data_IF_267041928240
#
_entry.id   IF_267041928240
#
_cell.length_a   1.000
_cell.length_b   1.000
_cell.length_c   1.000
_cell.angle_alpha   90.00
_cell.angle_beta   90.00
_cell.angle_gamma   90.00
#
_symmetry.space_group_name_H-M   'P 1'
#
loop_
_entity.id
_entity.type
_entity.pdbx_description
1 polymer ?
#
# COMPACT_ATOMS: atom_id res chain seq x y z
N UNK A 1 -26.38 11.39 8.71
CA UNK A 1 -24.98 10.68 9.88
C UNK A 1 -24.84 9.48 8.57
N UNK A 2 -24.48 9.53 7.57
CA UNK A 2 -24.01 8.19 6.69
C UNK A 2 -23.20 7.53 7.48
N UNK A 3 -24.47 6.29 7.65
CA UNK A 3 -23.73 4.87 8.14
C UNK A 3 -22.66 4.36 7.37
N UNK A 4 -22.72 4.87 5.90
CA UNK A 4 -21.11 4.30 5.90
C UNK A 4 -20.08 3.92 6.61
N UNK A 5 -19.76 3.43 7.29
CA UNK A 5 -17.97 3.32 7.67
C UNK A 5 -17.11 3.59 6.93
N UNK A 6 -16.29 4.72 7.42
CA UNK A 6 -15.38 5.06 6.46
C UNK A 6 -14.41 4.09 6.35
N UNK A 7 -14.28 4.44 4.50
CA UNK A 7 -12.87 3.25 4.09
C UNK A 7 -11.79 3.03 4.35
N UNK A 8 -11.51 3.85 5.20
CA UNK A 8 -10.29 3.58 5.84
C UNK A 8 -10.09 2.70 7.34
N UNK A 9 -11.51 2.95 7.49
CA UNK A 9 -11.96 2.24 8.78
C UNK A 9 -12.25 0.47 8.35
N UNK A 10 -12.95 0.30 6.97
CA UNK A 10 -13.02 -0.77 6.38
C UNK A 10 -11.64 -1.57 5.68
N UNK A 11 -10.82 -1.32 4.98
CA UNK A 11 -9.30 -1.30 4.88
C UNK A 11 -9.01 -1.93 5.90
N UNK A 12 -8.73 -1.15 7.34
CA UNK A 12 -7.63 -1.38 8.55
C UNK A 12 -8.32 -2.24 9.04
N UNK A 13 -9.84 -3.08 9.07
CA UNK A 13 -10.46 -3.84 9.91
C UNK A 13 -10.80 -5.25 8.68
N UNK A 14 -10.48 -5.25 8.28
CA UNK A 14 -11.55 -5.98 7.01
C UNK A 14 -10.96 -7.80 7.41
N UNK A 15 -10.26 -8.44 8.29
CA UNK A 15 -10.17 -9.33 8.77
C UNK A 15 -10.69 -9.39 10.61
N UNK A 16 -11.36 -8.28 10.71
CA UNK A 16 -12.70 -8.10 11.99
C UNK A 16 -13.88 -8.16 11.61
N UNK A 17 -14.72 -8.70 10.54
CA UNK A 17 -16.28 -8.66 10.47
C UNK A 17 -17.01 -8.11 11.63
N UNK A 18 -16.93 -8.91 13.14
CA UNK A 18 -17.61 -8.51 13.97
C UNK A 18 -17.49 -6.84 14.35
N UNK A 19 -16.56 -6.39 13.74
CA UNK A 19 -16.19 -5.04 13.63
C UNK A 19 -16.66 -4.19 12.80
N UNK A 20 -16.56 -4.80 11.07
CA UNK A 20 -16.96 -3.58 10.10
C UNK A 20 -18.38 -4.39 10.17
N UNK A 21 -18.88 -5.50 10.68
CA UNK A 21 -20.36 -6.05 10.58
C UNK A 21 -20.34 -6.05 8.94
N UNK A 22 -19.57 -6.50 8.34
CA UNK A 22 -19.19 -6.81 7.00
C UNK A 22 -18.10 -7.98 6.36
N UNK A 23 -18.60 -9.02 5.75
CA UNK A 23 -17.81 -9.88 5.00
C UNK A 23 -16.50 -9.36 4.08
N UNK A 24 -15.50 -9.80 4.25
CA UNK A 24 -14.10 -9.70 3.75
C UNK A 24 -14.44 -9.53 1.91
N UNK A 25 -15.68 -10.16 1.14
CA UNK A 25 -15.99 -10.27 0.05
C UNK A 25 -16.80 -8.72 -0.02
N UNK A 26 -17.22 -8.73 1.15
CA UNK A 26 -18.18 -6.94 0.81
C UNK A 26 -17.54 -5.82 0.89
N UNK A 27 -16.47 -6.20 1.81
CA UNK A 27 -15.35 -4.87 2.08
C UNK A 27 -14.80 -4.68 0.59
N UNK A 28 -14.02 -5.93 -0.47
CA UNK A 28 -13.58 -5.70 -1.22
C UNK A 28 -14.67 -5.18 -2.16
N UNK A 29 -16.09 -5.11 -2.34
CA UNK A 29 -17.03 -4.89 -3.49
C UNK A 29 -17.16 -3.61 -3.02
N UNK A 30 -16.96 -2.66 -2.05
CA UNK A 30 -17.14 -1.38 -1.31
C UNK A 30 -15.72 -0.75 -1.97
N UNK A 31 -14.29 -1.32 -1.56
CA UNK A 31 -13.32 -1.12 -2.14
C UNK A 31 -12.99 -1.09 -3.51
N UNK A 32 -14.02 -1.47 -4.99
CA UNK A 32 -13.90 -1.81 -5.98
C UNK A 32 -14.94 -0.47 -6.25
N UNK A 33 -15.97 0.05 -5.46
CA UNK A 33 -16.22 1.33 -5.91
C UNK A 33 -15.74 2.50 -5.35
N UNK A 34 -14.26 2.50 -5.27
CA UNK A 34 -13.88 3.89 -4.54
C UNK A 34 -13.63 4.71 -6.11
N UNK A 35 -13.92 6.06 -5.95
CA UNK A 35 -14.17 6.78 -7.06
C UNK A 35 -12.75 7.75 -6.97
N UNK A 36 -11.94 7.84 -5.59
CA UNK A 36 -10.74 8.40 -5.37
C UNK A 36 -9.99 7.37 -4.73
N UNK A 37 -9.00 6.50 -5.46
CA UNK A 37 -7.99 5.90 -4.88
C UNK A 37 -6.88 6.16 -3.93
N UNK A 38 -7.24 7.93 -4.64
CA UNK A 38 -5.74 8.58 -3.98
C UNK A 38 -6.12 9.47 -2.53
N UNK A 39 -7.66 9.22 -2.11
CA UNK A 39 -7.69 10.17 -1.14
C UNK A 39 -6.86 9.43 -0.11
N UNK A 40 -6.63 10.86 1.18
CA UNK A 40 -5.72 10.70 2.47
C UNK A 40 -7.04 11.09 3.19
N UNK A 41 -6.32 10.34 4.82
CA UNK A 41 -6.84 11.09 5.60
C UNK A 41 -6.42 11.93 6.30
N UNK A 42 -6.91 12.73 7.58
CA UNK A 42 -6.23 13.97 8.25
C UNK A 42 -4.53 13.27 8.65
N UNK A 43 -3.99 12.40 8.50
CA UNK A 43 -2.87 12.55 9.48
C UNK A 43 -1.76 12.15 7.57
N UNK A 44 -2.37 12.12 6.35
CA UNK A 44 -2.09 11.58 5.03
C UNK A 44 -2.01 10.70 4.58
N UNK A 45 -2.64 9.80 5.14
CA UNK A 45 -2.35 8.32 4.64
C UNK A 45 -3.20 8.02 3.77
N UNK A 46 -3.21 7.31 2.72
CA UNK A 46 -3.92 6.85 1.66
C UNK A 46 -4.18 5.96 2.06
N UNK A 47 -5.36 5.06 1.19
CA UNK A 47 -6.21 3.98 1.32
C UNK A 47 -4.44 2.96 0.79
N UNK A 48 -4.21 3.25 0.07
CA UNK A 48 -2.76 2.10 -0.17
C UNK A 48 -2.08 2.20 0.58
N UNK A 49 -1.73 3.16 1.59
CA UNK A 49 -1.09 2.77 2.96
C UNK A 49 -1.54 1.67 3.71
N UNK A 50 -2.86 1.72 4.16
CA UNK A 50 -3.39 0.63 5.19
C UNK A 50 -3.54 -0.54 4.62
N UNK A 51 -3.36 -0.40 2.95
CA UNK A 51 -3.43 -1.88 2.78
C UNK A 51 -2.14 -2.59 2.35
N UNK A 52 -1.21 -1.61 2.30
CA UNK A 52 0.49 -2.10 2.38
C UNK A 52 0.52 -2.34 4.04
N UNK A 53 0.44 -2.02 5.24
CA UNK A 53 0.31 -2.09 6.15
C UNK A 53 -0.12 -3.47 6.88
N UNK A 54 -1.54 -3.67 6.26
CA UNK A 54 -1.89 -4.82 6.67
C UNK A 54 -1.66 -5.52 5.85
N UNK A 55 -0.45 -5.66 4.64
CA UNK A 55 -0.39 -7.14 3.96
C UNK A 55 -1.37 -7.33 3.28
N UNK A 56 -2.16 -6.80 2.52
CA UNK A 56 -3.80 -7.03 1.64
C UNK A 56 -3.54 -7.26 0.46
N UNK A 57 -2.91 -8.32 0.27
CA UNK A 57 -2.71 -8.27 -1.58
C UNK A 57 -3.70 -8.23 -2.32
N UNK A 58 -5.18 -8.51 -2.10
CA UNK A 58 -6.46 -7.97 -2.74
C UNK A 58 -6.80 -6.68 -3.04
N UNK A 59 -6.85 -6.13 -1.44
CA UNK A 59 -6.86 -4.74 -1.73
C UNK A 59 -5.59 -3.68 -2.51
N UNK A 60 -4.17 -4.22 -2.17
CA UNK A 60 -3.39 -3.71 -3.00
C UNK A 60 -3.77 -3.75 -4.02
N UNK A 61 -3.72 -4.53 -4.82
CA UNK A 61 -4.42 -5.01 -6.53
C UNK A 61 -5.43 -4.14 -6.75
N UNK A 62 -6.72 -3.85 -5.80
CA UNK A 62 -7.85 -3.40 -6.13
C UNK A 62 -7.35 -2.19 -6.40
N UNK A 63 -6.49 -1.17 -5.28
CA UNK A 63 -6.32 -0.47 -5.18
C UNK A 63 -5.44 0.63 -6.62
N UNK A 64 -4.51 -0.05 -6.81
CA UNK A 64 -3.27 0.05 -7.85
C UNK A 64 -3.99 -0.51 -9.27
N UNK A 65 -5.23 -1.39 -9.50
CA UNK A 65 -5.95 -1.19 -10.55
C UNK A 65 -6.99 0.30 -11.27
N UNK A 66 -7.73 0.45 -9.75
CA UNK A 66 -8.61 1.98 -9.82
C UNK A 66 -7.52 3.36 -10.15
N UNK A 67 -6.37 3.00 -10.16
CA UNK A 67 -5.30 4.02 -10.46
C UNK A 67 -4.77 4.65 -9.34
N UNK A 68 -4.73 4.03 -7.67
CA UNK A 68 -3.70 4.91 -6.37
C UNK A 68 -2.41 4.67 -7.28
N UNK A 69 -1.48 5.65 -7.13
CA UNK A 69 -0.49 6.07 -7.27
C UNK A 69 0.15 5.37 -6.03
N UNK A 70 1.30 4.63 -6.43
CA UNK A 70 2.05 4.04 -5.57
C UNK A 70 3.45 4.64 -5.06
N UNK A 71 3.68 5.92 -5.46
CA UNK A 71 4.57 6.92 -5.25
C UNK A 71 3.95 8.32 -4.24
N UNK A 72 2.48 7.84 -4.30
CA UNK A 72 2.11 9.25 -3.07
C UNK A 72 2.23 9.08 -2.00
N UNK A 73 3.08 10.35 -1.28
CA UNK A 73 3.53 10.24 -0.06
C UNK A 73 2.58 10.71 0.94
N UNK A 74 2.64 10.09 2.37
CA UNK A 74 2.28 10.87 3.50
C UNK A 74 3.01 11.89 3.92
N UNK A 75 1.96 12.67 4.99
CA UNK A 75 2.30 13.52 5.62
C UNK A 75 4.32 13.38 6.23
N UNK A 76 4.63 12.33 6.43
CA UNK A 76 6.24 12.23 6.70
C UNK A 76 6.93 11.81 5.41
N UNK A 77 6.32 12.02 4.22
CA UNK A 77 7.33 11.92 3.32
C UNK A 77 7.21 10.12 2.75
N UNK A 78 6.61 9.46 3.39
CA UNK A 78 6.74 8.25 3.01
C UNK A 78 5.79 7.55 2.05
N UNK A 79 6.28 6.62 0.91
CA UNK A 79 5.12 5.69 0.20
C UNK A 79 4.37 4.74 0.71
N UNK A 80 3.47 4.31 0.16
CA UNK A 80 3.16 3.38 1.13
C UNK A 80 3.55 2.11 1.17
N UNK A 81 4.77 1.94 -0.19
CA UNK A 81 5.47 0.65 0.51
C UNK A 81 6.31 0.32 1.52
N UNK A 82 6.67 1.70 1.87
CA UNK A 82 7.33 1.88 3.34
C UNK A 82 6.53 1.24 4.50
N UNK A 83 5.16 1.81 4.68
CA UNK A 83 4.22 0.81 5.30
C UNK A 83 4.18 -0.47 5.14
N UNK A 84 4.61 -1.26 4.43
CA UNK A 84 4.33 -2.84 4.01
C UNK A 84 5.74 -3.60 4.38
N UNK A 85 6.75 -2.94 4.03
CA UNK A 85 8.33 -3.11 4.33
C UNK A 85 8.68 -3.09 5.64
N UNK A 86 8.48 -1.91 6.51
CA UNK A 86 8.30 -1.86 7.83
C UNK A 86 7.59 -3.02 8.71
N UNK A 87 7.33 -3.99 8.37
CA UNK A 87 6.84 -5.03 9.22
C UNK A 87 7.17 -6.53 8.48
N UNK A 88 7.83 -7.34 9.01
CA UNK A 88 8.48 -8.66 8.86
C UNK A 88 7.14 -9.32 8.30
N UNK A 89 7.08 -9.82 7.09
CA UNK A 89 5.97 -10.66 6.60
C UNK A 89 6.50 -11.22 5.22
N UNK A 90 5.50 -11.98 4.90
CA UNK A 90 6.76 -13.05 3.53
C UNK A 90 5.85 -12.61 2.42
N UNK A 91 5.12 -11.66 2.82
CA UNK A 91 4.07 -10.73 1.01
C UNK A 91 5.09 -10.19 1.06
N UNK A 92 5.66 -8.99 1.77
CA UNK A 92 6.59 -8.23 1.32
C UNK A 92 7.41 -8.25 -0.14
N UNK A 93 7.94 -9.38 -0.56
CA UNK A 93 8.95 -9.33 -2.06
C UNK A 93 7.40 -9.56 -3.17
N UNK A 94 6.60 -9.77 -2.72
CA UNK A 94 5.21 -9.75 -3.89
C UNK A 94 4.79 -8.40 -4.15
N UNK A 95 4.64 -7.72 -2.73
CA UNK A 95 3.80 -6.27 -2.68
C UNK A 95 5.02 -5.56 -3.72
N UNK A 96 6.30 -5.55 -3.31
CA UNK A 96 7.37 -4.84 -3.63
C UNK A 96 7.22 -4.89 -5.80
N UNK A 97 6.70 -6.03 -5.70
CA UNK A 97 6.39 -6.17 -7.06
C UNK A 97 5.80 -5.90 -7.86
N UNK A 98 4.35 -5.86 -7.13
CA UNK A 98 3.14 -5.39 -7.64
C UNK A 98 3.10 -4.47 -7.74
N UNK A 99 4.09 -3.37 -6.55
CA UNK A 99 3.78 -1.95 -6.82
C UNK A 99 5.15 -1.40 -7.81
N UNK A 100 5.65 -1.84 -7.97
CA UNK A 100 6.76 -1.73 -8.91
C UNK A 100 6.27 -1.92 -10.55
N UNK A 101 5.35 -2.90 -11.02
CA UNK A 101 4.53 -3.09 -11.91
C UNK A 101 3.15 -1.90 -12.57
N UNK A 102 2.93 -1.20 -11.58
CA UNK A 102 2.45 0.12 -11.20
C UNK A 102 3.23 1.11 -11.27
N UNK A 103 4.63 0.87 -11.38
CA UNK A 103 4.96 2.44 -11.56
C UNK A 103 5.54 2.66 -10.28
N UNK A 104 5.59 2.31 -9.45
CA UNK A 104 6.88 2.70 -8.65
C UNK A 104 8.12 3.04 -8.45
N UNK A 105 8.42 4.29 -8.18
CA UNK A 105 9.59 5.10 -8.61
C UNK A 105 10.62 4.62 -7.31
N UNK A 106 11.80 3.74 -7.71
CA UNK A 106 12.52 3.60 -7.17
C UNK A 106 13.63 4.91 -6.66
N UNK A 107 13.86 5.64 -7.77
CA UNK A 107 14.52 7.17 -7.96
C UNK A 107 13.76 7.87 -7.03
N UNK A 108 12.38 7.72 -6.22
CA UNK A 108 12.07 9.24 -5.69
C UNK A 108 12.84 9.61 -4.55
N UNK A 109 13.45 11.01 -4.33
CA UNK A 109 13.51 10.70 -2.97
C UNK A 109 13.23 11.39 -1.84
N UNK A 110 13.37 10.33 -0.91
CA UNK A 110 12.25 10.35 0.57
C UNK A 110 13.51 11.05 1.86
N UNK A 111 13.28 11.71 2.46
CA UNK A 111 13.90 12.61 3.41
C UNK A 111 15.46 12.47 2.98
N UNK A 112 16.04 12.94 1.75
CA UNK A 112 17.23 13.29 1.19
C UNK A 112 17.94 11.54 1.11
N UNK A 113 17.12 10.70 1.05
CA UNK A 113 17.76 9.42 0.39
C UNK A 113 16.80 9.09 -0.44
N UNK A 114 17.00 8.22 -2.12
CA UNK A 114 16.48 7.56 -2.96
C UNK A 114 15.61 6.47 -2.46
N UNK A 115 14.65 6.06 -2.47
CA UNK A 115 13.53 4.98 -2.44
C UNK A 115 13.63 3.80 -2.19
N UNK A 116 14.79 3.57 -3.30
CA UNK A 116 15.24 2.05 -3.12
C UNK A 116 16.16 2.44 -2.11
N UNK A 117 17.53 3.26 -1.58
CA UNK A 117 18.65 3.23 -0.93
C UNK A 117 17.71 3.62 0.53
N UNK A 118 16.39 3.35 0.82
CA UNK A 118 15.19 3.32 2.12
C UNK A 118 15.13 2.33 2.43
N UNK A 119 14.61 1.39 1.01
CA UNK A 119 14.18 0.33 1.28
C UNK A 119 15.87 -1.16 1.38
N UNK A 120 16.63 -0.77 0.73
CA UNK A 120 18.06 -1.66 0.96
C UNK A 120 18.32 -1.52 2.64
N UNK A 121 17.86 -0.70 3.43
CA UNK A 121 17.85 -0.28 4.29
C UNK A 121 17.10 -1.47 5.65
N UNK A 122 16.18 -2.07 5.38
CA UNK A 122 15.21 -2.83 5.91
C UNK A 122 15.94 -4.29 5.78
N UNK A 123 15.89 -5.20 6.94
CA UNK A 123 16.30 -7.09 6.64
C UNK A 123 15.54 -7.46 5.47
N UNK A 124 15.77 -8.06 4.81
CA UNK A 124 15.52 -8.81 3.49
C UNK A 124 16.71 -8.76 2.43
N UNK A 125 17.44 -9.92 1.81
CA UNK A 125 18.18 -10.01 0.55
C UNK A 125 17.08 -9.85 -0.38
N UNK A 126 15.92 -10.37 -0.38
CA UNK A 126 15.10 -10.60 -1.59
C UNK A 126 14.66 -9.41 -2.19
N UNK A 127 14.69 -7.82 -1.44
CA UNK A 127 14.29 -6.55 -2.04
C UNK A 127 15.40 -6.26 -2.89
N UNK A 128 17.02 -6.59 -2.50
CA UNK A 128 17.86 -5.78 -3.40
C UNK A 128 17.62 -6.61 -5.23
N UNK A 129 17.49 -7.85 -5.34
CA UNK A 129 17.13 -9.26 -6.01
C UNK A 129 16.15 -8.14 -6.89
N UNK A 130 14.90 -8.22 -6.11
CA UNK A 130 13.71 -7.88 -6.77
C UNK A 130 14.54 -6.51 -7.76
N UNK A 131 14.50 -5.48 -7.08
CA UNK A 131 14.75 -3.93 -7.78
C UNK A 131 16.18 -4.29 -8.65
N UNK A 132 17.25 -4.69 -8.23
CA UNK A 132 17.99 -5.04 -9.64
C UNK A 132 17.48 -5.84 -10.33
N UNK A 133 17.04 -6.54 -10.29
CA UNK A 133 16.05 -6.90 -11.48
C UNK A 133 15.10 -6.32 -12.54
N UNK A 134 14.73 -5.28 -11.58
CA UNK A 134 14.10 -4.34 -12.36
C UNK A 134 14.14 -3.17 -13.43
N UNK A 135 15.68 -2.72 -12.93
CA UNK A 135 16.33 -1.60 -13.14
C UNK A 135 16.66 -1.93 -14.79
N UNK A 136 16.93 -3.27 -15.29
CA UNK A 136 17.25 -4.10 -16.71
C UNK A 136 15.85 -3.80 -17.53
N UNK A 137 14.74 -2.93 -17.34
CA UNK A 137 13.80 -3.07 -18.28
C UNK A 137 13.44 -2.12 -18.60
#
# INVERSE_FOLDING_TARGET
>A
MDNNMDMFFLISHIYHPEITLMSQEEVLEEVKKIDDPNRINDQGYSYLHFACSEHNMDIIRILLELGADPNLPNFNGWPAIISAIGCKSEKNPEILKLMLSYGLDLNQVIKGKTLKASIEQFPGVEYKEIMDSWVEL
#
